data_IF_901767733519
#
_entry.id   IF_901767733519
#
_cell.length_a   1.000
_cell.length_b   1.000
_cell.length_c   1.000
_cell.angle_alpha   90.00
_cell.angle_beta   90.00
_cell.angle_gamma   90.00
#
_symmetry.space_group_name_H-M   'P 1'
#
loop_
_entity.id
_entity.type
_entity.pdbx_description
1 polymer ?
#
# COMPACT_ATOMS: atom_id res chain seq x y z
N UNK A 1 -5.31 2.53 20.12
CA UNK A 1 -5.09 3.39 19.18
C UNK A 1 -6.92 4.27 18.97
N UNK A 2 -7.12 5.40 19.47
CA UNK A 2 -8.44 6.17 19.55
C UNK A 2 -9.17 5.96 18.14
N UNK A 3 -10.61 5.30 17.94
CA UNK A 3 -11.07 5.59 17.17
C UNK A 3 -10.88 6.62 15.89
N UNK A 4 -10.82 7.72 16.35
CA UNK A 4 -11.04 9.32 15.59
C UNK A 4 -9.29 8.80 14.95
N UNK A 5 -8.54 8.43 15.50
CA UNK A 5 -7.33 8.40 14.48
C UNK A 5 -7.08 7.16 13.37
N UNK A 6 -8.11 6.26 13.37
CA UNK A 6 -8.35 5.55 12.42
C UNK A 6 -9.00 6.35 11.28
N UNK A 7 -10.16 6.71 11.48
CA UNK A 7 -11.02 7.47 10.84
C UNK A 7 -10.52 8.73 10.12
N UNK A 8 -9.11 9.07 10.96
CA UNK A 8 -8.08 10.28 9.70
C UNK A 8 -7.74 9.73 9.52
N UNK A 9 -6.25 8.82 9.57
CA UNK A 9 -6.28 7.49 8.61
C UNK A 9 -6.84 7.45 7.41
N UNK A 10 -8.19 6.67 7.77
CA UNK A 10 -9.00 6.11 6.57
C UNK A 10 -8.98 6.93 5.31
N UNK A 11 -9.35 8.63 6.34
CA UNK A 11 -9.68 9.23 5.01
C UNK A 11 -8.30 10.14 4.41
N UNK A 12 -7.37 10.01 5.15
CA UNK A 12 -6.27 10.26 4.34
C UNK A 12 -5.75 9.67 3.53
N UNK A 13 -6.02 8.07 3.67
CA UNK A 13 -5.13 7.23 2.68
C UNK A 13 -6.39 6.62 1.12
N UNK A 14 -7.79 7.25 1.43
CA UNK A 14 -9.16 7.49 0.72
C UNK A 14 -8.76 8.56 -0.36
N UNK A 15 -8.51 9.81 0.44
CA UNK A 15 -8.08 11.14 0.05
C UNK A 15 -7.01 11.14 -1.38
N UNK A 16 -5.55 10.35 -0.52
CA UNK A 16 -4.82 10.34 -1.56
C UNK A 16 -4.60 9.50 -3.00
N UNK A 17 -5.43 8.05 -2.69
CA UNK A 17 -5.73 7.21 -3.37
C UNK A 17 -7.00 7.51 -4.22
N UNK A 18 -8.12 8.45 -4.28
CA UNK A 18 -9.21 8.76 -5.00
C UNK A 18 -8.58 9.92 -5.81
N UNK A 19 -7.73 10.89 -5.52
CA UNK A 19 -7.08 11.88 -6.14
C UNK A 19 -6.33 11.57 -7.11
N UNK A 20 -5.17 10.55 -6.89
CA UNK A 20 -4.52 9.81 -7.80
C UNK A 20 -5.25 9.32 -9.06
N UNK A 21 -6.25 8.46 -8.49
CA UNK A 21 -7.15 7.85 -9.48
C UNK A 21 -8.00 8.92 -10.49
N UNK A 22 -8.77 9.93 -9.54
CA UNK A 22 -9.21 11.08 -10.88
C UNK A 22 -8.19 11.49 -11.26
N UNK A 23 -6.68 11.64 -11.06
CA UNK A 23 -5.96 12.57 -11.79
C UNK A 23 -5.73 11.22 -12.90
N UNK A 24 -5.28 10.23 -12.61
CA UNK A 24 -4.96 9.29 -14.11
C UNK A 24 -6.46 9.08 -14.73
N UNK A 25 -7.74 8.95 -14.12
CA UNK A 25 -8.75 9.07 -15.63
C UNK A 25 -8.61 10.33 -16.32
N UNK A 26 -8.79 11.47 -15.27
CA UNK A 26 -8.81 12.86 -16.26
C UNK A 26 -7.54 13.11 -17.50
N UNK A 27 -6.42 12.53 -16.72
CA UNK A 27 -5.15 13.01 -17.65
C UNK A 27 -4.33 12.02 -18.53
N UNK A 28 -4.47 10.47 -18.21
CA UNK A 28 -4.20 9.44 -18.56
C UNK A 28 -4.83 9.46 -20.00
N UNK A 29 -6.24 10.01 -20.37
CA UNK A 29 -6.59 9.42 -21.24
C UNK A 29 -6.49 8.16 -21.99
N UNK A 30 -7.50 7.30 -21.42
CA UNK A 30 -7.53 6.01 -21.87
C UNK A 30 -8.15 5.72 -23.13
N UNK A 31 -7.43 6.52 -24.06
CA UNK A 31 -7.37 6.13 -25.64
C UNK A 31 -6.30 5.34 -25.71
N UNK A 32 -6.46 4.42 -26.14
CA UNK A 32 -6.19 3.26 -27.37
C UNK A 32 -4.69 2.94 -27.64
N UNK A 33 -3.34 3.79 -26.70
CA UNK A 33 -2.48 3.28 -27.13
C UNK A 33 -1.64 2.84 -26.41
N UNK A 34 -1.54 1.27 -26.11
CA UNK A 34 -0.61 0.56 -25.81
C UNK A 34 -1.21 0.11 -24.95
N UNK A 35 -1.47 -1.99 -24.47
CA UNK A 35 -1.89 -2.43 -23.76
C UNK A 35 -1.70 -2.31 -22.31
N UNK A 36 -0.22 -1.90 -22.42
CA UNK A 36 0.57 -1.39 -21.00
C UNK A 36 -0.28 -0.64 -20.06
N UNK A 37 -0.41 0.30 -20.56
CA UNK A 37 -1.09 1.40 -20.20
C UNK A 37 -2.52 0.97 -19.91
N UNK A 38 -3.26 0.60 -20.65
CA UNK A 38 -4.50 0.03 -20.13
C UNK A 38 -4.65 -0.96 -19.18
N UNK A 39 -3.64 -2.38 -18.69
CA UNK A 39 -3.08 -2.80 -17.72
C UNK A 39 -2.74 -1.73 -16.53
N UNK A 40 -1.76 -0.93 -16.46
CA UNK A 40 -1.46 -0.05 -15.43
C UNK A 40 -2.38 0.51 -14.93
N UNK A 41 -3.45 1.53 -15.63
CA UNK A 41 -4.35 2.03 -15.55
C UNK A 41 -5.47 1.07 -14.11
N UNK A 42 -5.74 0.06 -15.07
CA UNK A 42 -7.04 -0.98 -14.43
C UNK A 42 -6.16 -1.42 -13.13
N UNK A 43 -5.03 -1.65 -13.19
CA UNK A 43 -3.91 -2.64 -11.61
C UNK A 43 -4.54 -0.91 -10.68
N UNK A 44 -4.01 0.26 -10.93
CA UNK A 44 -4.08 1.16 -10.04
C UNK A 44 -6.06 1.40 -9.42
N UNK A 45 -6.53 1.02 -10.51
CA UNK A 45 -7.70 0.90 -10.05
C UNK A 45 -8.52 -0.10 -8.60
N UNK A 46 -7.94 -1.10 -9.45
CA UNK A 46 -7.66 -2.10 -8.54
C UNK A 46 -7.24 -2.29 -7.15
N UNK A 47 -6.07 -1.56 -6.95
CA UNK A 47 -5.14 -0.92 -6.50
C UNK A 47 -6.26 -0.50 -4.76
N UNK A 48 -7.22 0.27 -5.44
CA UNK A 48 -8.15 1.70 -4.62
C UNK A 48 -8.94 0.24 -3.64
N UNK A 49 -9.65 -0.76 -4.21
CA UNK A 49 -10.52 -1.62 -3.70
C UNK A 49 -9.18 -2.82 -2.69
N UNK A 50 -8.25 -2.72 -2.62
CA UNK A 50 -7.83 -3.28 -1.91
C UNK A 50 -6.87 -2.77 -0.75
N UNK A 51 -6.95 -1.58 -1.03
CA UNK A 51 -6.78 -0.40 0.15
C UNK A 51 -7.60 -0.17 1.23
N UNK A 52 -9.32 -0.26 0.62
CA UNK A 52 -10.67 0.10 0.72
C UNK A 52 -10.57 -1.27 2.09
N UNK A 53 -10.32 -2.54 1.10
CA UNK A 53 -10.09 -3.98 2.13
C UNK A 53 -9.27 -3.81 3.55
N UNK A 54 -7.91 -3.18 3.35
CA UNK A 54 -7.04 -3.26 4.32
C UNK A 54 -7.56 -2.63 5.45
N UNK A 55 -8.03 -1.00 5.16
CA UNK A 55 -8.70 0.11 6.19
C UNK A 55 -9.88 -0.90 6.55
N UNK A 56 -11.16 -1.59 6.27
CA UNK A 56 -11.90 -2.43 6.58
C UNK A 56 -11.37 -3.19 7.31
N UNK A 57 -10.51 -4.37 7.13
CA UNK A 57 -9.96 -4.68 8.11
C UNK A 57 -9.05 -4.50 9.45
N UNK A 58 -8.39 -3.55 9.12
CA UNK A 58 -7.80 -2.36 10.35
C UNK A 58 -8.71 -2.41 11.00
N UNK A 59 -10.30 -1.49 10.55
CA UNK A 59 -11.04 -1.06 11.62
C UNK A 59 -11.64 -2.10 12.33
N UNK A 60 -11.40 -3.43 12.21
CA UNK A 60 -12.30 -4.02 12.38
C UNK A 60 -11.66 -4.93 12.98
N UNK A 61 -10.24 -5.29 13.25
CA UNK A 61 -9.60 -6.08 14.46
C UNK A 61 -8.51 -7.59 13.51
N UNK A 62 -9.20 -7.26 12.11
CA UNK A 62 -8.87 -8.77 11.18
C UNK A 62 -7.49 -8.68 10.53
N UNK A 63 -6.18 -8.87 12.13
CA UNK A 63 -5.45 -7.83 11.33
C UNK A 63 -4.32 -9.21 11.13
N UNK A 64 -4.82 -10.58 11.13
CA UNK A 64 -4.12 -11.93 10.23
C UNK A 64 -4.68 -11.49 8.69
N UNK A 65 -5.82 -11.50 8.57
CA UNK A 65 -6.40 -11.36 6.78
C UNK A 65 -5.39 -9.51 6.54
N UNK A 66 -5.15 -8.48 7.62
CA UNK A 66 -4.66 -7.55 6.86
C UNK A 66 -3.47 -7.84 6.30
N UNK A 67 -2.65 -8.83 6.77
CA UNK A 67 -1.33 -8.72 6.54
C UNK A 67 -1.38 -9.20 4.80
N UNK A 68 -2.19 -10.27 4.94
CA UNK A 68 -2.51 -11.09 3.17
C UNK A 68 -2.80 -9.95 2.20
N UNK A 69 -3.58 -8.76 2.47
CA UNK A 69 -3.63 -7.75 1.78
C UNK A 69 -2.99 -6.80 1.36
N UNK A 70 -2.16 -6.86 2.81
CA UNK A 70 -1.02 -5.54 2.61
C UNK A 70 0.10 -6.30 1.47
N UNK A 71 0.34 -7.68 1.54
CA UNK A 71 1.25 -8.50 0.43
C UNK A 71 0.77 -8.23 -0.73
N UNK A 72 -0.70 -8.68 -0.59
CA UNK A 72 -1.06 -8.23 -2.57
C UNK A 72 -0.90 -7.14 -2.60
N UNK A 73 -1.29 -5.35 -2.03
CA UNK A 73 -1.10 -4.70 -2.94
C UNK A 73 0.70 -4.47 -3.23
N UNK A 74 1.19 -4.88 -1.88
CA UNK A 74 2.89 -4.48 -2.44
C UNK A 74 3.10 -5.38 -3.91
N UNK A 75 2.73 -6.84 -3.74
CA UNK A 75 2.83 -7.31 -4.67
C UNK A 75 2.13 -6.53 -6.34
N UNK A 76 1.40 -6.38 -6.35
CA UNK A 76 0.71 -5.58 -7.15
C UNK A 76 1.52 -4.03 -8.00
N UNK A 77 1.95 -3.35 -6.65
CA UNK A 77 2.78 -2.14 -6.89
C UNK A 77 4.40 -3.07 -7.29
N UNK A 78 4.85 -4.45 -7.45
CA UNK A 78 5.53 -4.75 -7.59
C UNK A 78 5.86 -5.14 -9.12
N UNK A 79 4.91 -5.80 -9.29
CA UNK A 79 4.43 -5.79 -10.78
C UNK A 79 4.03 -4.69 -11.32
N UNK A 80 3.32 -3.71 -11.25
CA UNK A 80 3.31 -2.45 -12.29
C UNK A 80 5.00 -1.86 -12.33
N UNK A 81 5.72 -2.08 -11.45
CA UNK A 81 7.52 -2.05 -12.21
C UNK A 81 8.00 -2.60 -13.04
N UNK A 82 7.58 -3.64 -12.63
CA UNK A 82 7.72 -5.07 -14.01
C UNK A 82 7.24 -4.67 -15.49
N UNK A 83 5.87 -4.00 -15.38
CA UNK A 83 5.12 -3.06 -16.78
C UNK A 83 6.15 -2.31 -16.90
N UNK A 84 6.66 -1.52 -16.10
CA UNK A 84 7.69 -0.38 -16.42
C UNK A 84 8.69 -0.85 -17.42
N UNK A 85 9.33 -1.65 -16.58
CA UNK A 85 10.95 -2.81 -17.25
C UNK A 85 10.60 -3.08 -18.67
N UNK A 86 9.56 -3.60 -18.88
CA UNK A 86 9.51 -4.68 -19.96
C UNK A 86 9.06 -3.46 -20.86
N UNK A 87 9.71 -4.22 -22.27
CA UNK A 87 9.65 -3.60 -23.51
C UNK A 87 8.65 -3.44 -24.63
N UNK A 88 8.02 -4.75 -24.39
CA UNK A 88 6.23 -5.01 -25.07
C UNK A 88 5.87 -6.37 -24.19
N UNK A 89 4.41 -5.71 -23.71
CA UNK A 89 3.78 -6.39 -23.56
C UNK A 89 2.59 -6.09 -24.67
N UNK A 90 2.45 -6.62 -25.73
CA UNK A 90 1.26 -6.12 -26.84
C UNK A 90 0.21 -6.74 -26.88
N UNK A 91 0.24 -7.92 -26.50
CA UNK A 91 -1.35 -8.48 -26.51
C UNK A 91 -1.64 -9.27 -25.02
N UNK A 92 -2.58 -9.90 -24.97
CA UNK A 92 -3.23 -10.50 -24.13
C UNK A 92 -2.28 -12.07 -23.86
N UNK A 93 -2.10 -12.35 -25.46
CA UNK A 93 -1.03 -13.46 -25.46
C UNK A 93 -0.27 -13.72 -24.88
N UNK A 94 0.61 -12.69 -23.97
CA UNK A 94 2.05 -12.43 -23.62
C UNK A 94 1.49 -12.74 -21.83
N UNK A 95 0.81 -12.30 -21.48
CA UNK A 95 0.40 -12.30 -20.17
C UNK A 95 0.54 -13.64 -19.45
N UNK A 96 0.92 -14.71 -20.20
CA UNK A 96 0.98 -16.01 -19.07
C UNK A 96 2.80 -15.75 -19.35
N UNK A 97 3.22 -15.02 -19.91
CA UNK A 97 4.93 -15.12 -19.29
C UNK A 97 4.84 -13.97 -18.46
N UNK A 98 4.46 -13.75 -17.34
CA UNK A 98 4.48 -12.83 -16.40
C UNK A 98 5.35 -13.47 -15.39
N UNK A 99 6.21 -12.60 -14.80
CA UNK A 99 7.06 -13.20 -13.66
C UNK A 99 6.19 -13.53 -11.81
N UNK A 100 7.00 -14.33 -11.12
CA UNK A 100 6.17 -14.52 -9.95
C UNK A 100 6.16 -13.17 -9.25
N UNK A 101 5.47 -12.83 -8.29
CA UNK A 101 5.88 -11.97 -7.48
C UNK A 101 7.32 -11.85 -6.51
N UNK A 102 7.87 -12.98 -6.39
CA UNK A 102 9.01 -12.79 -5.88
C UNK A 102 9.93 -11.85 -7.06
N UNK A 103 9.82 -12.59 -7.89
CA UNK A 103 10.81 -12.09 -9.39
C UNK A 103 10.54 -10.58 -9.37
N UNK A 104 9.02 -10.41 -9.36
CA UNK A 104 8.62 -8.59 -9.71
C UNK A 104 9.12 -7.70 -8.39
N UNK A 105 9.30 -8.24 -7.50
CA UNK A 105 10.33 -7.18 -6.47
C UNK A 105 11.66 -6.87 -6.86
N UNK A 106 11.93 -7.11 -7.41
CA UNK A 106 13.73 -6.82 -7.93
C UNK A 106 13.35 -5.37 -9.07
N UNK A 107 12.13 -5.38 -9.50
CA UNK A 107 11.83 -4.37 -9.84
C UNK A 107 11.43 -3.28 -9.34
N UNK A 108 10.97 -3.31 -8.57
CA UNK A 108 10.22 -2.23 -7.63
C UNK A 108 11.69 -1.95 -7.00
N UNK A 109 11.96 -2.58 -6.51
CA UNK A 109 13.45 -1.88 -5.95
C UNK A 109 14.69 -1.51 -6.62
N UNK A 110 14.51 -1.40 -7.79
CA UNK A 110 15.21 -0.73 -8.89
C UNK A 110 14.65 0.56 -8.90
N UNK A 111 12.98 0.50 -9.26
CA UNK A 111 12.54 1.99 -9.72
C UNK A 111 12.55 2.95 -8.72
N UNK A 112 12.48 2.12 -7.62
CA UNK A 112 12.57 3.44 -5.94
C UNK A 112 13.61 3.79 -5.63
N UNK A 113 14.92 2.73 -6.00
CA UNK A 113 16.03 3.10 -5.79
C UNK A 113 16.37 2.60 -4.35
N UNK A 114 14.84 1.58 -3.39
CA UNK A 114 15.32 0.89 -1.92
C UNK A 114 15.69 -0.36 -2.02
N UNK A 115 16.61 -0.78 -1.55
CA UNK A 115 17.27 -2.20 -1.45
C UNK A 115 15.84 -3.08 0.07
N UNK A 116 15.59 -2.33 0.60
CA UNK A 116 15.11 -2.82 2.17
C UNK A 116 13.80 -2.88 1.32
N UNK A 117 13.02 -2.57 0.63
CA UNK A 117 11.60 -3.03 -0.13
C UNK A 117 11.66 -5.05 -0.30
N UNK A 118 12.71 -5.56 -0.53
CA UNK A 118 13.40 -7.21 -0.34
C UNK A 118 13.10 -7.24 1.27
N UNK A 119 13.16 -6.93 1.93
CA UNK A 119 13.09 -7.30 3.76
C UNK A 119 11.56 -7.23 3.83
N UNK A 120 11.30 -5.94 3.65
CA UNK A 120 9.53 -5.66 3.58
C UNK A 120 8.86 -6.64 2.97
N UNK A 121 9.07 -7.14 1.51
CA UNK A 121 8.25 -8.36 0.97
C UNK A 121 8.57 -9.36 2.06
N UNK A 122 9.65 -9.65 2.76
CA UNK A 122 10.13 -10.52 3.56
C UNK A 122 9.20 -10.57 5.32
N UNK A 123 9.15 -9.50 5.44
CA UNK A 123 8.18 -9.53 6.59
C UNK A 123 6.51 -9.58 6.44
N UNK A 124 6.27 -9.20 4.83
CA UNK A 124 4.81 -9.58 4.68
C UNK A 124 4.24 -10.88 4.20
N UNK A 125 5.45 -11.29 3.59
CA UNK A 125 5.48 -13.07 2.98
C UNK A 125 5.60 -13.88 4.43
N UNK A 126 6.39 -13.83 5.41
CA UNK A 126 6.40 -14.17 6.86
C UNK A 126 4.66 -13.54 7.10
N UNK A 127 3.92 -12.64 7.69
CA UNK A 127 3.40 -12.07 8.33
C UNK A 127 1.88 -12.78 7.60
N UNK A 128 1.82 -12.91 6.54
CA UNK A 128 0.53 -13.42 5.41
C UNK A 128 0.17 -14.97 5.86
N UNK A 129 1.57 -15.65 6.36
CA UNK A 129 1.08 -17.14 6.91
C UNK A 129 0.95 -16.85 8.26
N UNK A 130 -0.16 -17.66 9.02
CA UNK A 130 -0.72 -17.95 10.28
C UNK A 130 0.65 -17.89 11.42
N UNK A 131 1.34 -16.38 11.87
CA UNK A 131 2.15 -16.47 12.74
C UNK A 131 1.79 -16.33 14.39
N UNK A 132 2.70 -17.45 15.24
CA UNK A 132 2.68 -17.26 16.54
C UNK A 132 2.32 -16.05 17.18
N UNK A 133 2.82 -14.76 16.54
CA UNK A 133 2.89 -13.29 17.52
C UNK A 133 1.24 -13.24 17.02
N UNK A 134 0.77 -13.37 15.72
CA UNK A 134 -0.66 -12.59 15.39
C UNK A 134 -1.59 -13.66 15.83
N UNK A 135 -1.53 -14.99 16.19
CA UNK A 135 -2.56 -15.65 16.77
C UNK A 135 -2.69 -15.07 18.05
N UNK A 136 -1.29 -14.47 18.76
CA UNK A 136 -1.64 -14.48 20.04
C UNK A 136 -2.32 -13.41 20.42
N UNK A 137 -2.16 -12.45 19.43
CA UNK A 137 -3.20 -11.39 19.43
C UNK A 137 -4.54 -11.76 19.95
N UNK A 138 -5.28 -13.29 18.86
CA UNK A 138 -6.65 -13.17 19.17
C UNK A 138 -6.89 -14.72 20.55
N UNK A 139 -5.86 -14.26 21.40
CA UNK A 139 -6.38 -14.85 22.74
C UNK A 139 -5.78 -14.01 24.10
N UNK A 140 -6.81 -14.50 24.94
CA UNK A 140 -6.78 -13.86 26.16
C UNK A 140 -6.30 -14.85 27.46
N UNK A 141 -5.20 -14.33 27.76
CA UNK A 141 -4.73 -15.63 28.24
C UNK A 141 -4.64 -15.72 29.68
N UNK A 142 -5.21 -16.21 30.63
CA UNK A 142 -5.79 -16.81 32.12
C UNK A 142 -4.57 -17.44 32.85
N UNK A 143 -2.72 -17.13 32.45
CA UNK A 143 -2.22 -17.44 33.00
C UNK A 143 -2.07 -18.58 34.45
N UNK A 144 -3.28 -17.80 35.53
CA UNK A 144 -3.36 -18.19 36.84
C UNK A 144 -4.31 -19.31 36.91
N UNK A 145 -5.05 -19.28 35.53
CA UNK A 145 -6.34 -20.32 35.72
C UNK A 145 -5.49 -21.65 34.21
N UNK A 146 -4.32 -21.79 33.53
CA UNK A 146 -3.91 -22.15 32.37
C UNK A 146 -5.20 -22.40 31.12
N UNK A 147 -5.69 -21.47 31.80
CA UNK A 147 -6.62 -21.21 30.32
C UNK A 147 -6.59 -20.07 29.32
N UNK A 148 -6.95 -20.29 28.10
CA UNK A 148 -6.66 -19.42 27.22
C UNK A 148 -8.72 -19.25 26.27
N UNK A 149 -8.47 -17.79 26.54
CA UNK A 149 -10.08 -17.46 25.53
C UNK A 149 -9.94 -17.20 24.24
N UNK A 150 -10.21 -16.84 23.16
CA UNK A 150 -10.46 -16.62 22.09
C UNK A 150 -10.96 -15.62 21.88
N UNK A 151 -10.57 -14.41 21.50
CA UNK A 151 -10.97 -13.30 20.80
C UNK A 151 -10.69 -12.91 19.27
N UNK A 152 -12.23 -12.67 19.23
CA UNK A 152 -12.25 -12.85 17.82
C UNK A 152 -11.97 -11.30 16.87
N UNK A 153 -11.48 -10.23 17.40
CA UNK A 153 -11.80 -9.21 16.72
C UNK A 153 -10.10 -8.66 17.95
N UNK A 154 -8.90 -8.01 17.40
CA UNK A 154 -8.24 -7.74 18.52
C UNK A 154 -8.69 -6.11 18.48
N UNK A 155 -8.60 -5.78 20.04
CA UNK A 155 -9.01 -4.54 20.74
C UNK A 155 -8.06 -2.99 19.79
N UNK A 156 -6.76 -3.17 19.87
CA UNK A 156 -6.06 -2.22 19.10
C UNK A 156 -5.56 -2.27 17.93
N UNK A 157 -4.93 -1.38 16.96
CA UNK A 157 -4.35 -1.10 16.04
C UNK A 157 -2.81 -1.20 16.23
N UNK A 158 -2.08 -2.16 16.11
CA UNK A 158 -0.50 -2.14 15.99
C UNK A 158 -0.11 -1.06 15.21
N UNK A 159 0.87 -0.21 15.82
CA UNK A 159 1.58 0.74 15.37
C UNK A 159 2.48 0.12 13.82
N UNK A 160 2.91 -0.99 13.49
CA UNK A 160 3.87 -1.56 13.18
C UNK A 160 2.43 -1.99 11.65
N UNK A 161 1.35 -2.26 11.71
CA UNK A 161 0.44 -2.19 10.65
C UNK A 161 0.54 -1.04 10.21
N UNK A 162 0.30 -0.03 11.01
CA UNK A 162 -0.29 1.62 10.53
C UNK A 162 0.93 1.91 10.04
N UNK A 163 2.35 1.87 10.05
CA UNK A 163 3.15 2.03 9.73
C UNK A 163 3.77 1.60 8.08
N UNK A 164 3.14 -0.02 8.18
CA UNK A 164 2.76 -0.71 6.69
C UNK A 164 2.11 -0.11 5.98
N UNK A 165 0.79 0.15 6.42
CA UNK A 165 -0.20 1.08 5.75
C UNK A 165 0.69 1.92 5.10
N UNK A 166 1.40 2.84 5.47
CA UNK A 166 1.52 4.35 5.23
C UNK A 166 2.95 4.06 3.78
N UNK A 167 3.52 2.82 4.50
CA UNK A 167 4.81 2.51 3.27
C UNK A 167 3.83 2.26 2.17
N UNK A 168 2.72 1.39 2.09
CA UNK A 168 2.50 0.83 0.97
C UNK A 168 1.09 2.19 0.60
N UNK A 169 0.93 2.73 1.11
CA UNK A 169 0.79 4.13 0.32
C UNK A 169 1.16 5.30 -0.31
N UNK A 170 2.59 5.33 0.30
CA UNK A 170 3.46 5.82 -0.29
C UNK A 170 4.50 5.43 -1.21
N UNK A 171 4.73 4.30 -1.60
CA UNK A 171 5.06 3.56 -2.48
C UNK A 171 3.67 3.33 -4.09
N UNK A 172 2.55 3.66 -3.45
CA UNK A 172 1.71 3.65 -4.46
C UNK A 172 1.99 4.85 -4.80
N UNK A 173 1.78 6.54 -4.45
CA UNK A 173 2.32 7.34 -5.06
C UNK A 173 3.76 7.64 -5.85
N UNK A 174 4.48 6.99 -5.15
CA UNK A 174 5.85 6.41 -6.29
C UNK A 174 5.77 5.67 -7.47
N UNK A 175 4.85 4.66 -7.36
CA UNK A 175 4.65 3.91 -8.52
C UNK A 175 4.34 4.81 -9.34
N UNK A 176 2.70 5.07 -9.29
CA UNK A 176 1.67 5.99 -9.81
C UNK A 176 2.58 7.44 -10.47
N UNK A 177 3.53 8.05 -9.70
CA UNK A 177 4.45 8.98 -10.13
C UNK A 177 5.79 8.47 -11.51
N UNK A 178 5.69 7.31 -11.41
CA UNK A 178 6.84 6.71 -12.23
C UNK A 178 5.67 6.00 -13.26
N UNK A 179 4.86 5.52 -13.30
CA UNK A 179 3.67 5.46 -14.28
C UNK A 179 3.21 6.39 -15.20
N UNK A 180 2.99 7.40 -14.91
CA UNK A 180 2.85 8.62 -15.39
C UNK A 180 3.97 9.11 -15.96
N UNK A 181 5.06 9.46 -16.03
CA UNK A 181 6.13 10.25 -16.26
C UNK A 181 6.54 8.88 -17.22
N UNK A 182 6.52 7.38 -17.26
CA UNK A 182 6.34 6.46 -18.71
C UNK A 182 5.68 6.78 -19.71
N UNK A 183 4.38 7.04 -19.30
CA UNK A 183 3.33 6.87 -20.52
C UNK A 183 2.41 8.59 -20.92
N UNK A 184 3.11 9.01 -20.28
CA UNK A 184 3.42 10.43 -20.42
C UNK A 184 1.84 11.58 -20.34
N UNK A 185 2.23 12.69 -20.20
CA UNK A 185 1.15 13.67 -20.22
C UNK A 185 0.71 14.16 -21.72
N UNK A 186 -0.56 14.61 -21.29
CA UNK A 186 -1.13 15.01 -22.67
C UNK A 186 -0.44 16.40 -22.57
N UNK A 187 -0.70 17.26 -21.92
CA UNK A 187 0.75 18.55 -22.10
C UNK A 187 0.91 19.00 -20.34
N UNK A 188 2.17 20.10 -20.71
CA UNK A 188 2.83 20.59 -19.81
C UNK A 188 2.35 21.21 -18.12
N UNK A 189 0.91 21.56 -18.87
CA UNK A 189 0.20 22.36 -17.80
C UNK A 189 0.03 20.86 -16.73
N UNK A 190 -0.70 19.67 -17.09
CA UNK A 190 -1.04 18.50 -16.61
C UNK A 190 0.23 17.93 -15.81
N UNK A 191 1.43 17.89 -16.10
CA UNK A 191 2.79 17.21 -15.43
C UNK A 191 2.79 18.59 -14.62
N UNK A 192 2.89 19.86 -14.78
CA UNK A 192 2.78 20.74 -13.39
C UNK A 192 1.60 20.36 -12.40
N UNK A 193 0.82 20.49 -12.68
CA UNK A 193 -0.35 20.02 -11.32
C UNK A 193 0.03 18.72 -10.71
N UNK A 194 0.43 17.72 -11.33
CA UNK A 194 0.31 16.84 -10.97
C UNK A 194 1.81 16.52 -10.23
N UNK A 195 3.11 17.17 -10.61
CA UNK A 195 4.01 17.21 -9.54
C UNK A 195 3.92 18.33 -8.03
N UNK A 196 3.16 19.13 -8.42
CA UNK A 196 2.37 19.88 -7.46
C UNK A 196 1.44 19.05 -6.22
N UNK A 197 0.38 18.10 -6.87
CA UNK A 197 -0.25 17.21 -6.13
C UNK A 197 0.87 15.84 -5.62
N UNK A 198 1.83 15.50 -5.93
CA UNK A 198 2.74 14.29 -5.63
C UNK A 198 3.19 14.83 -4.37
N UNK A 199 3.48 16.42 -4.27
CA UNK A 199 4.30 17.00 -3.23
C UNK A 199 3.40 17.15 -2.30
N UNK A 200 2.00 17.01 -2.46
CA UNK A 200 0.89 17.34 -1.53
C UNK A 200 0.76 16.01 -0.72
N UNK A 201 0.59 14.90 -1.32
CA UNK A 201 1.08 13.33 -1.30
C UNK A 201 1.93 13.35 -0.26
N UNK A 202 3.15 13.39 -0.60
CA UNK A 202 3.85 12.95 0.10
C UNK A 202 4.21 13.83 1.16
N UNK A 203 3.91 15.04 1.91
CA UNK A 203 3.43 15.58 2.53
C UNK A 203 2.87 15.22 3.80
N UNK A 204 1.84 14.66 3.23
CA UNK A 204 0.43 14.16 3.44
C UNK A 204 1.20 12.53 4.22
N UNK A 205 1.52 12.17 3.44
CA UNK A 205 2.27 10.47 4.48
C UNK A 205 3.06 10.65 5.14
N UNK A 206 4.21 11.26 5.32
CA UNK A 206 5.15 11.94 5.65
C UNK A 206 5.10 12.53 7.53
N UNK A 207 3.74 13.47 7.16
CA UNK A 207 2.72 14.08 8.37
C UNK A 207 2.12 12.76 9.01
N UNK A 208 1.64 11.38 8.72
CA UNK A 208 0.92 10.97 8.94
C UNK A 208 1.87 9.97 10.11
N UNK A 209 3.50 9.68 9.45
CA UNK A 209 4.13 8.73 9.83
C UNK A 209 5.17 9.46 11.39
N UNK A 210 4.84 10.77 10.81
CA UNK A 210 5.62 11.81 12.17
C UNK A 210 4.82 11.80 13.39
N UNK A 211 3.20 12.13 13.03
CA UNK A 211 2.29 12.01 14.04
C UNK A 211 2.08 9.93 14.97
N UNK A 212 3.10 9.13 13.75
CA UNK A 212 3.10 8.09 14.92
C UNK A 212 4.13 7.72 15.60
N UNK A 213 5.53 8.37 15.08
CA UNK A 213 6.64 8.87 16.34
C UNK A 213 6.61 9.00 16.97
N UNK A 214 5.60 10.85 16.89
CA UNK A 214 5.78 11.36 18.54
C UNK A 214 4.77 10.39 19.23
N UNK A 215 4.16 10.11 19.03
CA UNK A 215 2.83 9.31 19.81
C UNK A 215 3.91 8.23 20.92
N UNK A 216 4.70 7.51 20.10
CA UNK A 216 5.24 6.69 20.48
C UNK A 216 6.34 7.00 21.60
N UNK A 217 6.66 8.17 21.68
CA UNK A 217 7.67 8.66 22.75
C UNK A 217 7.37 8.88 24.09
N UNK A 218 7.94 8.27 24.51
CA UNK A 218 7.42 8.05 26.38
C UNK A 218 7.58 9.45 26.92
N UNK A 219 8.51 10.11 26.35
CA UNK A 219 8.82 11.66 26.67
C UNK A 219 7.64 12.67 26.30
N UNK A 220 6.77 12.32 25.96
CA UNK A 220 5.75 13.09 25.47
C UNK A 220 4.56 12.71 25.90
N UNK A 221 4.65 11.52 26.42
CA UNK A 221 2.88 11.30 26.93
C UNK A 221 2.58 11.40 28.35
N UNK A 222 3.88 12.09 28.91
CA UNK A 222 3.08 12.78 30.42
C UNK A 222 3.13 14.22 30.42
N UNK A 223 2.51 14.73 29.39
CA UNK A 223 2.49 16.18 29.39
C UNK A 223 1.13 16.59 28.76
#
# INVERSE_FOLDING_TARGET
MDNNCIDELESTVDGIISQNLDFLQEYAQIRSEGFKKVLFTFSMVRLKASFEAAMLLMRNGFYIELSSVFRLIFEQLSWECYLFSENEIQAQSDLPKLKSPQETVSYLKTALKMNSLGQVYGILSTEAHLSVKKIMRYLDIHADECKADIIFQAEEVDDDDISMLLLLVGTYVEVTSIGIKRFGFSNKTHEADFSKRYDDWNKEVIRQLSKLMLSNDPLIADQ
#
